data_IF_363395135765
#
_entry.id   IF_363395135765
#
_cell.length_a   1.000
_cell.length_b   1.000
_cell.length_c   1.000
_cell.angle_alpha   90.00
_cell.angle_beta   90.00
_cell.angle_gamma   90.00
#
_symmetry.space_group_name_H-M   'P 1'
#
loop_
_entity.id
_entity.type
_entity.pdbx_description
1 polymer ?
#
# COMPACT_ATOMS: atom_id res chain seq x y z
N UNK A 1 11.23 17.97 6.94
CA UNK A 1 9.68 17.61 6.45
C UNK A 1 10.22 17.75 4.61
N UNK A 2 10.74 18.82 4.34
CA UNK A 2 11.08 18.76 2.86
C UNK A 2 11.88 18.04 2.40
N UNK A 3 13.19 17.63 2.66
CA UNK A 3 13.89 16.38 2.33
C UNK A 3 13.54 15.03 2.27
N UNK A 4 12.62 14.97 3.43
CA UNK A 4 11.83 13.29 3.45
C UNK A 4 10.74 13.40 2.32
N UNK A 5 10.19 14.25 1.84
CA UNK A 5 9.51 15.01 0.75
C UNK A 5 9.86 14.73 -0.42
N UNK A 6 11.09 15.01 -0.45
CA UNK A 6 11.95 15.12 -1.78
C UNK A 6 12.26 13.17 -2.52
N UNK A 7 13.14 13.21 -1.37
CA UNK A 7 13.14 11.49 -1.15
C UNK A 7 12.12 10.68 -1.41
N UNK A 8 11.21 10.77 -1.12
CA UNK A 8 10.01 9.84 -1.11
C UNK A 8 9.19 10.26 -2.60
N UNK A 9 8.90 11.35 -3.24
CA UNK A 9 8.95 11.57 -4.22
C UNK A 9 9.66 11.50 -5.85
N UNK A 10 10.97 11.11 -5.31
CA UNK A 10 12.05 10.58 -6.41
C UNK A 10 11.77 9.11 -5.91
N UNK A 11 11.52 8.76 -5.41
CA UNK A 11 10.81 7.07 -4.74
C UNK A 11 9.93 6.51 -5.63
N UNK A 12 8.90 7.26 -5.45
CA UNK A 12 7.79 7.31 -5.96
C UNK A 12 7.73 7.86 -7.67
N UNK A 13 8.88 8.51 -8.31
CA UNK A 13 9.29 8.40 -9.86
C UNK A 13 10.03 7.24 -10.31
N UNK A 14 10.95 6.64 -9.48
CA UNK A 14 11.18 5.12 -9.28
C UNK A 14 10.25 4.02 -9.77
N UNK A 15 9.29 3.98 -8.75
CA UNK A 15 8.29 2.97 -9.11
C UNK A 15 7.63 3.65 -10.04
N UNK A 16 7.43 4.54 -10.43
CA UNK A 16 6.52 4.54 -12.05
C UNK A 16 7.30 4.23 -12.80
N UNK A 17 8.74 3.97 -12.95
CA UNK A 17 9.27 3.71 -14.10
C UNK A 17 9.43 1.83 -14.06
N UNK A 18 9.61 1.27 -12.88
CA UNK A 18 10.04 -0.12 -12.66
C UNK A 18 8.08 -0.33 -12.89
N UNK A 19 7.21 -0.35 -12.42
CA UNK A 19 6.12 -0.36 -12.63
C UNK A 19 5.62 -0.24 -14.34
N UNK A 20 6.24 0.32 -14.88
CA UNK A 20 5.94 0.50 -16.30
C UNK A 20 6.80 -0.68 -17.50
N UNK A 21 8.00 -0.88 -16.73
CA UNK A 21 8.79 -2.10 -17.31
C UNK A 21 8.32 -3.30 -17.36
N UNK A 22 7.33 -3.44 -16.05
CA UNK A 22 6.43 -4.57 -16.12
C UNK A 22 7.46 -6.13 -16.21
N UNK A 23 7.43 -6.39 -15.14
CA UNK A 23 7.89 -7.67 -14.64
C UNK A 23 7.10 -8.66 -15.16
N UNK A 24 7.45 -10.00 -15.80
CA UNK A 24 6.47 -11.42 -15.66
C UNK A 24 6.93 -12.26 -14.48
N UNK A 25 5.61 -12.95 -14.08
CA UNK A 25 6.62 -13.66 -13.11
C UNK A 25 6.88 -15.04 -14.23
N UNK A 26 8.33 -15.36 -14.30
CA UNK A 26 8.85 -17.35 -14.41
C UNK A 26 7.97 -17.86 -14.23
N UNK A 27 7.77 -19.15 -15.32
CA UNK A 27 7.20 -20.66 -14.85
C UNK A 27 7.26 -20.91 -12.86
N UNK A 28 9.17 -20.33 -12.96
CA UNK A 28 9.54 -21.25 -11.69
C UNK A 28 9.30 -20.43 -10.56
N UNK A 29 9.16 -18.85 -10.52
CA UNK A 29 8.45 -18.30 -9.49
C UNK A 29 7.20 -17.97 -9.63
N UNK A 30 5.92 -18.58 -10.11
CA UNK A 30 4.89 -19.14 -10.04
C UNK A 30 4.93 -20.46 -9.55
N UNK A 31 5.44 -21.48 -10.14
CA UNK A 31 5.46 -22.77 -9.24
C UNK A 31 5.93 -22.53 -8.04
N UNK A 32 7.07 -21.90 -7.35
CA UNK A 32 7.28 -21.20 -6.16
C UNK A 32 6.49 -20.72 -5.38
N UNK A 33 5.57 -19.48 -5.90
CA UNK A 33 4.84 -19.18 -5.03
C UNK A 33 3.38 -20.02 -5.07
N UNK A 34 3.05 -21.13 -6.32
CA UNK A 34 1.74 -22.02 -5.60
C UNK A 34 2.53 -22.93 -4.66
N UNK A 35 3.54 -23.66 -4.61
CA UNK A 35 4.29 -24.60 -3.56
C UNK A 35 4.46 -23.58 -2.13
N UNK A 36 4.68 -22.03 -2.10
CA UNK A 36 4.69 -21.48 -0.58
C UNK A 36 3.29 -20.72 -0.39
N UNK A 37 2.20 -21.28 -0.92
CA UNK A 37 0.66 -20.90 -0.82
C UNK A 37 0.41 -20.99 0.75
N UNK A 38 0.86 -21.98 1.41
CA UNK A 38 0.84 -22.50 2.65
C UNK A 38 1.29 -21.46 3.82
N UNK A 39 2.31 -20.09 3.17
CA UNK A 39 2.80 -19.07 3.94
C UNK A 39 2.49 -17.84 3.72
N UNK A 40 1.75 -17.77 2.70
CA UNK A 40 0.95 -16.50 2.04
C UNK A 40 0.65 -15.56 3.00
N UNK A 41 -0.23 -16.28 3.86
CA UNK A 41 -1.18 -15.32 5.03
C UNK A 41 -0.26 -14.58 5.68
N UNK A 42 1.25 -15.41 6.20
CA UNK A 42 2.02 -15.15 7.06
C UNK A 42 2.98 -13.83 6.53
N UNK A 43 3.73 -14.17 5.29
CA UNK A 43 4.40 -13.40 4.08
C UNK A 43 3.46 -12.18 4.27
N UNK A 44 1.88 -11.82 3.47
CA UNK A 44 1.32 -10.77 3.81
C UNK A 44 1.26 -10.00 4.74
N UNK A 45 0.46 -11.19 6.25
CA UNK A 45 0.52 -10.13 7.53
C UNK A 45 2.27 -8.89 7.96
N UNK A 46 2.94 -10.34 7.44
CA UNK A 46 4.04 -9.78 7.77
C UNK A 46 4.93 -8.27 7.71
N UNK A 47 4.56 -8.10 5.92
CA UNK A 47 4.79 -7.23 5.16
C UNK A 47 3.63 -6.11 5.32
N UNK A 48 2.55 -6.79 5.70
CA UNK A 48 1.56 -5.39 5.92
C UNK A 48 1.77 -4.99 7.44
N UNK A 49 1.91 -5.60 8.49
CA UNK A 49 2.88 -5.30 9.41
C UNK A 49 3.95 -4.05 9.87
N UNK A 50 4.83 -4.68 9.09
CA UNK A 50 6.04 -3.99 8.89
C UNK A 50 5.98 -2.54 8.04
N UNK A 51 5.16 -2.34 7.05
CA UNK A 51 4.83 -1.66 5.76
C UNK A 51 3.73 -0.15 7.47
N UNK A 52 2.49 -0.93 7.97
CA UNK A 52 2.20 0.28 8.70
C UNK A 52 2.66 0.42 9.93
N UNK A 53 4.01 0.06 10.17
CA UNK A 53 4.76 0.40 11.67
C UNK A 53 5.28 1.44 11.31
N UNK A 54 4.73 2.60 12.24
CA UNK A 54 5.33 3.80 12.76
C UNK A 54 4.82 4.18 11.70
N UNK A 55 2.96 4.26 10.74
CA UNK A 55 2.42 5.21 9.80
C UNK A 55 2.00 6.14 10.44
N UNK A 56 1.44 7.14 9.97
CA UNK A 56 0.73 8.29 10.51
C UNK A 56 -0.38 7.83 11.12
N UNK A 57 -1.08 6.97 10.91
CA UNK A 57 -2.18 6.24 11.53
C UNK A 57 -2.25 5.94 12.57
N UNK A 58 -0.75 4.99 12.85
CA UNK A 58 -0.40 4.56 14.19
C UNK A 58 -0.39 5.57 15.23
N UNK A 59 -0.03 7.06 14.42
CA UNK A 59 0.30 7.85 15.24
C UNK A 59 -0.87 8.54 15.90
N UNK A 60 -1.80 9.02 14.82
CA UNK A 60 -3.35 9.67 15.02
C UNK A 60 -4.27 8.38 16.04
N UNK A 61 -4.28 7.36 15.96
CA UNK A 61 -4.26 5.85 16.88
C UNK A 61 -4.15 6.44 18.31
N UNK A 62 -2.52 6.38 18.51
CA UNK A 62 -2.12 6.53 19.57
C UNK A 62 -2.45 8.01 20.08
N UNK A 63 -2.78 9.54 19.56
CA UNK A 63 -3.13 10.83 19.97
C UNK A 63 -4.22 10.56 20.23
N UNK A 64 -5.15 9.86 19.58
CA UNK A 64 -7.07 9.81 20.16
C UNK A 64 -6.72 9.11 21.04
N UNK A 65 -6.18 7.63 21.50
CA UNK A 65 -6.43 6.92 22.58
C UNK A 65 -5.79 7.76 23.84
N UNK A 66 -4.98 8.55 23.84
CA UNK A 66 -4.38 9.56 24.93
C UNK A 66 -5.66 10.36 24.90
N UNK A 67 -6.38 11.39 24.28
CA UNK A 67 -7.47 12.54 24.13
C UNK A 67 -8.97 11.93 24.64
N UNK A 68 -9.06 10.12 24.16
CA UNK A 68 -10.36 9.39 24.64
C UNK A 68 -10.08 8.29 25.35
N UNK A 69 -10.98 7.06 25.83
CA UNK A 69 -11.05 6.16 26.04
C UNK A 69 -9.89 5.38 25.38
N UNK A 70 -9.23 4.64 25.81
CA UNK A 70 -7.82 3.87 24.71
C UNK A 70 -8.58 2.64 24.67
N UNK A 71 -9.66 1.83 25.26
CA UNK A 71 -10.33 0.56 24.58
C UNK A 71 -11.63 1.23 23.74
N UNK A 72 -12.20 2.18 23.90
CA UNK A 72 -12.61 2.72 22.88
C UNK A 72 -12.30 3.22 21.36
N UNK A 73 -11.19 3.73 21.61
CA UNK A 73 -10.30 4.46 20.66
C UNK A 73 -9.88 2.81 19.92
N UNK A 74 -9.30 1.45 20.39
CA UNK A 74 -8.76 0.85 20.34
C UNK A 74 -9.87 -0.29 19.17
N UNK A 75 -11.13 -0.72 20.16
CA UNK A 75 -11.91 -0.89 18.56
C UNK A 75 -12.36 0.10 17.54
N UNK A 76 -12.59 1.37 17.69
CA UNK A 76 -13.05 1.99 16.88
C UNK A 76 -12.08 1.93 15.47
N UNK A 77 -10.70 1.91 16.19
CA UNK A 77 -9.98 2.09 14.83
C UNK A 77 -9.49 0.59 14.78
N UNK A 78 -9.83 -0.43 14.85
CA UNK A 78 -9.28 -1.64 14.89
C UNK A 78 -10.89 -1.58 13.26
N UNK A 79 -11.81 -1.58 14.15
CA UNK A 79 -13.01 -2.13 13.09
C UNK A 79 -13.23 -0.50 12.12
N UNK A 80 -12.33 0.35 12.31
CA UNK A 80 -11.98 1.33 11.13
C UNK A 80 -11.08 0.60 9.86
N UNK A 81 -10.18 -0.06 10.21
CA UNK A 81 -9.16 -0.33 9.02
C UNK A 81 -9.44 -1.24 8.76
N UNK A 82 -10.26 -2.69 9.26
CA UNK A 82 -10.61 -3.63 8.59
C UNK A 82 -11.67 -3.60 8.27
N UNK A 83 -12.67 -2.38 8.10
CA UNK A 83 -13.12 -1.98 7.52
C UNK A 83 -12.92 -1.55 5.98
N UNK A 84 -11.94 -0.58 6.23
CA UNK A 84 -11.20 0.03 4.86
C UNK A 84 -10.90 -1.40 4.01
N UNK A 85 -9.89 -2.24 4.38
CA UNK A 85 -8.95 -3.47 3.85
C UNK A 85 -10.19 -3.83 3.51
N UNK A 86 -11.28 -4.96 4.10
CA UNK A 86 -12.65 -5.08 3.47
C UNK A 86 -13.30 -4.50 1.93
N UNK A 87 -13.48 -2.93 2.41
CA UNK A 87 -13.77 -2.27 0.81
C UNK A 87 -12.91 -2.43 -0.35
N UNK A 88 -11.57 -2.28 0.28
CA UNK A 88 -10.52 -2.39 -0.70
C UNK A 88 -10.13 -4.03 -1.63
N UNK A 89 -10.27 -4.86 -0.67
CA UNK A 89 -10.39 -5.71 -1.10
C UNK A 89 -11.74 -6.50 -2.46
N UNK A 90 -13.09 -5.51 -1.50
CA UNK A 90 -14.49 -5.93 -2.48
C UNK A 90 -14.10 -5.30 -3.58
N UNK A 91 -13.66 -3.95 -3.87
CA UNK A 91 -13.27 -3.27 -4.74
C UNK A 91 -12.66 -3.62 -5.94
N UNK A 92 -11.56 -4.49 -5.45
CA UNK A 92 -10.55 -5.04 -6.03
C UNK A 92 -10.57 -6.23 -6.76
N UNK A 93 -11.70 -7.20 -5.91
CA UNK A 93 -12.12 -8.48 -6.58
C UNK A 93 -12.88 -8.36 -7.70
N UNK A 94 -13.79 -7.12 -7.88
CA UNK A 94 -15.10 -6.87 -8.62
C UNK A 94 -14.48 -6.28 -9.67
N UNK A 95 -13.21 -5.11 -9.77
CA UNK A 95 -12.91 -4.24 -10.56
C UNK A 95 -11.62 -5.36 -10.81
N UNK A 96 -10.61 -5.61 -10.75
CA UNK A 96 -9.56 -6.48 -10.92
C UNK A 96 -9.84 -7.78 -11.82
N UNK A 97 -11.44 -8.39 -11.83
CA UNK A 97 -12.05 -9.38 -12.82
C UNK A 97 -12.17 -8.45 -14.21
N UNK A 98 -12.63 -7.07 -14.50
CA UNK A 98 -12.79 -6.46 -15.63
C UNK A 98 -11.50 -5.41 -16.18
N UNK A 99 -10.54 -5.43 -15.00
CA UNK A 99 -9.69 -4.02 -15.39
C UNK A 99 -8.87 -5.52 -16.69
N UNK A 100 -8.50 -4.73 -18.06
CA UNK A 100 -6.80 -5.81 -18.63
C UNK A 100 -5.52 -4.96 -17.53
N UNK A 101 -4.29 -6.05 -17.93
CA UNK A 101 -3.02 -5.48 -16.71
C UNK A 101 -2.70 -4.83 -17.22
N UNK A 102 -2.96 -3.84 -18.40
CA UNK A 102 -1.94 -2.74 -19.06
C UNK A 102 -2.49 -1.88 -18.76
N UNK A 103 -3.85 -1.64 -18.47
CA UNK A 103 -4.94 -0.23 -17.84
C UNK A 103 -4.39 0.10 -16.35
N UNK A 104 -4.18 -1.22 -15.40
CA UNK A 104 -3.63 -1.34 -14.24
C UNK A 104 -2.09 -0.36 -14.04
N UNK A 105 -1.04 -1.13 -15.13
CA UNK A 105 0.12 -0.96 -15.14
C UNK A 105 -0.03 0.38 -15.46
N UNK A 106 -0.69 1.27 -16.31
CA UNK A 106 -0.50 2.41 -17.03
C UNK A 106 -1.18 3.23 -15.66
N UNK A 107 -2.27 3.30 -15.20
CA UNK A 107 -3.11 3.39 -13.95
C UNK A 107 -2.17 4.02 -12.82
N UNK A 108 -1.23 3.13 -12.38
CA UNK A 108 -0.64 2.73 -11.24
C UNK A 108 0.36 3.80 -11.55
N UNK A 109 1.24 3.51 -13.00
CA UNK A 109 2.70 4.50 -13.04
C UNK A 109 2.31 6.11 -13.03
N UNK A 110 0.91 6.13 -13.69
CA UNK A 110 0.65 7.46 -13.71
C UNK A 110 0.17 8.18 -12.38
N UNK A 111 -0.02 7.41 -11.44
CA UNK A 111 -0.81 7.55 -9.89
C UNK A 111 0.51 7.93 -9.65
N UNK A 112 1.58 7.14 -9.30
CA UNK A 112 3.19 7.22 -8.83
C UNK A 112 3.75 8.04 -9.74
N UNK A 113 3.88 8.96 -10.74
CA UNK A 113 4.54 9.90 -10.97
C UNK A 113 3.37 11.48 -10.87
N UNK A 114 2.30 11.14 -10.37
CA UNK A 114 1.40 12.40 -10.07
C UNK A 114 1.87 12.87 -8.39
N UNK A 115 2.16 11.76 -7.51
CA UNK A 115 2.25 11.53 -6.57
C UNK A 115 3.59 12.02 -5.79
N UNK A 116 4.74 11.45 -7.24
CA UNK A 116 5.98 11.93 -6.80
C UNK A 116 6.33 13.10 -6.97
N UNK A 117 5.76 13.77 -8.31
CA UNK A 117 5.88 15.47 -8.29
C UNK A 117 5.46 16.29 -7.61
N UNK A 118 4.20 15.74 -7.17
CA UNK A 118 3.80 16.29 -6.08
C UNK A 118 4.13 16.93 -4.78
N UNK A 119 4.76 15.19 -4.65
CA UNK A 119 5.88 15.88 -2.91
C UNK A 119 7.15 16.20 -3.18
N UNK A 120 7.63 15.94 -4.33
CA UNK A 120 8.88 16.93 -4.75
C UNK A 120 8.56 18.83 -4.84
N UNK A 121 7.05 18.94 -5.02
CA UNK A 121 6.94 20.43 -5.22
C UNK A 121 6.67 20.35 -3.70
N UNK A 122 6.59 19.68 -3.12
CA UNK A 122 6.09 20.28 -1.31
C UNK A 122 7.29 20.19 -1.21
N UNK A 123 8.29 19.58 -1.20
CA UNK A 123 9.91 19.51 -0.74
C UNK A 123 10.77 20.64 -0.82
N UNK A 124 10.31 21.54 -2.20
CA UNK A 124 10.79 22.66 -2.58
C UNK A 124 10.51 23.72 -1.78
#
# INVERSE_FOLDING_TARGET
TASISIVAGVAFLGFAGWTLRGDTLSEDEAQAAQKNTRNAVVAASVAFFLAELGDKTMLATITLATDHDAFGTWVGSTLGMVSADALAILVGYHLGSRLPEKAIRYGASILFVIFGILLILQGV
#
